data_IF_897087152761
#
_entry.id   IF_897087152761
#
_cell.length_a   1.000
_cell.length_b   1.000
_cell.length_c   1.000
_cell.angle_alpha   90.00
_cell.angle_beta   90.00
_cell.angle_gamma   90.00
#
_symmetry.space_group_name_H-M   'P 1'
#
loop_
_entity.id
_entity.type
_entity.pdbx_description
1 polymer ?
#
# COMPACT_ATOMS: atom_id res chain seq x y z
N UNK A 1 -43.70 11.27 -24.27
CA UNK A 1 -42.97 11.04 -22.37
C UNK A 1 -41.48 10.96 -22.93
N UNK A 2 -40.53 11.60 -22.72
CA UNK A 2 -39.16 11.21 -23.03
C UNK A 2 -38.51 10.95 -21.36
N UNK A 3 -39.06 10.20 -20.62
CA UNK A 3 -38.39 9.74 -19.21
C UNK A 3 -36.68 9.40 -19.45
N UNK A 4 -36.15 10.42 -18.64
CA UNK A 4 -34.84 10.03 -18.69
C UNK A 4 -34.46 8.98 -17.41
N UNK A 5 -34.15 8.03 -17.91
CA UNK A 5 -33.70 6.61 -17.36
C UNK A 5 -32.20 7.05 -16.24
N UNK A 6 -32.70 6.76 -15.47
CA UNK A 6 -31.78 6.65 -14.18
C UNK A 6 -30.62 6.06 -13.97
N UNK A 7 -29.52 6.34 -13.57
CA UNK A 7 -28.19 5.41 -13.77
C UNK A 7 -28.43 4.02 -13.63
N UNK A 8 -29.48 3.65 -12.98
CA UNK A 8 -29.74 2.37 -12.28
C UNK A 8 -30.55 1.59 -13.51
N UNK A 9 -31.39 1.91 -14.04
CA UNK A 9 -32.51 2.00 -15.02
C UNK A 9 -31.42 1.27 -16.19
N UNK A 10 -30.35 2.38 -16.65
CA UNK A 10 -29.83 2.18 -17.26
C UNK A 10 -28.73 0.96 -17.20
N UNK A 11 -28.09 0.79 -15.94
CA UNK A 11 -27.44 -0.56 -15.46
C UNK A 11 -27.60 -2.01 -15.39
N UNK A 12 -29.35 -1.61 -15.04
CA UNK A 12 -29.93 -2.72 -15.05
C UNK A 12 -30.64 -3.18 -16.69
N UNK A 13 -30.68 -2.49 -18.04
CA UNK A 13 -30.85 -3.18 -19.23
C UNK A 13 -29.41 -3.13 -19.63
N UNK A 14 -28.44 -2.26 -18.73
CA UNK A 14 -26.65 -2.71 -18.97
C UNK A 14 -26.52 -4.55 -19.09
N UNK A 15 -26.99 -4.75 -17.82
CA UNK A 15 -26.77 -6.28 -17.31
C UNK A 15 -28.00 -7.34 -18.30
N UNK A 16 -28.99 -6.58 -18.51
CA UNK A 16 -30.22 -7.53 -19.01
C UNK A 16 -29.69 -7.41 -20.94
N UNK A 17 -28.67 -6.83 -21.04
CA UNK A 17 -27.99 -6.57 -22.52
C UNK A 17 -29.29 -6.50 -23.39
N UNK A 18 -30.01 -5.37 -23.00
CA UNK A 18 -30.94 -4.83 -23.92
C UNK A 18 -31.14 -4.22 -25.16
N UNK A 19 -31.50 -4.03 -25.89
CA UNK A 19 -31.19 -3.84 -27.14
C UNK A 19 -31.68 -1.76 -27.96
N UNK A 20 -32.23 -1.93 -26.60
CA UNK A 20 -32.39 -0.24 -26.51
C UNK A 20 -30.69 0.35 -26.78
N UNK A 21 -29.82 -0.26 -25.91
CA UNK A 21 -28.45 0.40 -25.51
C UNK A 21 -27.93 0.10 -26.46
N UNK A 22 -26.95 0.84 -27.06
CA UNK A 22 -25.31 0.88 -27.75
C UNK A 22 -24.56 1.76 -27.06
N UNK A 23 -23.45 1.08 -27.15
CA UNK A 23 -22.07 2.35 -26.77
C UNK A 23 -21.37 2.81 -27.92
N UNK A 24 -21.02 4.44 -28.31
CA UNK A 24 -20.30 4.38 -29.09
C UNK A 24 -19.19 5.33 -28.46
N UNK A 25 -17.81 4.73 -29.34
CA UNK A 25 -16.43 5.70 -29.09
C UNK A 25 -17.01 7.34 -29.06
N UNK A 26 -16.71 7.72 -28.35
CA UNK A 26 -16.09 9.40 -28.20
C UNK A 26 -15.25 10.05 -29.64
N UNK A 27 -15.78 11.23 -30.21
CA UNK A 27 -14.63 11.65 -31.27
C UNK A 27 -13.26 12.15 -30.63
N UNK A 28 -12.35 11.44 -31.06
CA UNK A 28 -11.08 12.09 -30.80
C UNK A 28 -10.59 13.36 -31.74
N UNK A 29 -9.43 14.03 -30.69
CA UNK A 29 -9.32 15.13 -31.83
C UNK A 29 -7.57 14.97 -31.44
N UNK A 30 -7.10 15.40 -31.85
CA UNK A 30 -5.63 15.40 -32.32
C UNK A 30 -4.89 16.20 -30.82
N UNK A 31 -5.68 16.81 -29.75
CA UNK A 31 -5.66 16.77 -28.27
C UNK A 31 -6.26 16.05 -26.88
N UNK A 32 -6.32 15.14 -27.68
CA UNK A 32 -7.27 14.17 -26.65
C UNK A 32 -6.52 12.92 -26.47
N UNK A 33 -6.31 13.16 -24.67
CA UNK A 33 -5.27 11.93 -24.16
C UNK A 33 -5.51 10.79 -24.31
N UNK A 34 -4.79 9.80 -24.33
CA UNK A 34 -4.55 8.30 -24.43
C UNK A 34 -5.67 7.74 -23.68
N UNK A 35 -6.11 8.42 -22.82
CA UNK A 35 -6.93 7.87 -21.87
C UNK A 35 -8.42 7.71 -22.25
N UNK A 36 -8.63 8.44 -23.51
CA UNK A 36 -9.77 8.33 -24.15
C UNK A 36 -10.53 7.32 -24.86
N UNK A 37 -9.33 6.55 -24.89
CA UNK A 37 -9.94 4.98 -25.63
C UNK A 37 -10.61 4.11 -24.95
N UNK A 38 -10.73 4.48 -23.31
CA UNK A 38 -11.46 3.48 -22.12
C UNK A 38 -12.69 3.85 -22.34
N UNK A 39 -13.20 5.08 -22.79
CA UNK A 39 -14.12 5.59 -22.50
C UNK A 39 -15.73 5.37 -23.44
N UNK A 40 -16.63 5.35 -23.29
CA UNK A 40 -17.51 4.59 -24.31
C UNK A 40 -18.79 5.42 -23.84
N UNK A 41 -19.55 6.65 -24.93
CA UNK A 41 -21.12 7.14 -24.97
C UNK A 41 -22.29 6.09 -24.70
N UNK A 42 -22.88 6.43 -24.16
CA UNK A 42 -24.06 5.81 -23.70
C UNK A 42 -25.08 5.79 -24.33
N UNK A 43 -25.72 5.19 -25.41
CA UNK A 43 -27.11 5.80 -25.71
C UNK A 43 -28.06 4.47 -25.48
N UNK A 44 -29.34 5.04 -25.76
CA UNK A 44 -30.32 4.82 -25.08
C UNK A 44 -31.85 4.53 -25.94
N UNK A 45 -32.19 3.90 -26.51
CA UNK A 45 -33.16 4.34 -27.63
C UNK A 45 -32.11 5.17 -28.83
N UNK A 46 -31.46 5.30 -29.28
CA UNK A 46 -30.79 6.44 -30.50
C UNK A 46 -30.41 7.58 -29.70
N UNK A 47 -30.77 7.83 -28.47
CA UNK A 47 -30.52 9.13 -27.53
C UNK A 47 -29.33 9.33 -27.07
N UNK A 48 -27.98 9.56 -27.43
CA UNK A 48 -26.93 10.19 -26.72
C UNK A 48 -27.29 10.53 -24.94
N UNK A 49 -27.18 9.72 -23.96
CA UNK A 49 -27.26 10.31 -23.11
C UNK A 49 -26.12 11.14 -22.20
N UNK A 50 -25.68 12.32 -23.02
CA UNK A 50 -24.71 13.30 -22.92
C UNK A 50 -25.45 14.56 -22.35
N UNK A 51 -24.42 14.84 -21.36
CA UNK A 51 -24.89 16.17 -20.34
C UNK A 51 -24.46 17.63 -21.70
N UNK A 52 -25.61 18.15 -22.30
CA UNK A 52 -25.85 19.14 -22.82
C UNK A 52 -24.31 20.19 -22.97
N UNK A 53 -23.31 20.82 -24.00
CA UNK A 53 -22.50 21.14 -23.94
C UNK A 53 -22.78 22.61 -23.45
N UNK A 54 -24.09 23.27 -23.40
CA UNK A 54 -24.80 24.66 -22.56
C UNK A 54 -24.29 24.48 -20.86
N UNK A 55 -24.47 22.99 -20.49
CA UNK A 55 -24.58 22.47 -18.72
C UNK A 55 -23.13 22.77 -18.49
N UNK A 56 -22.80 21.89 -19.71
CA UNK A 56 -21.06 21.42 -19.36
C UNK A 56 -20.41 22.87 -18.81
N UNK A 57 -20.31 23.32 -20.14
CA UNK A 57 -19.96 24.89 -20.24
C UNK A 57 -19.64 25.66 -18.82
N UNK A 58 -21.20 25.81 -18.38
CA UNK A 58 -21.79 26.39 -17.61
C UNK A 58 -20.86 25.75 -16.17
N UNK A 59 -21.29 24.39 -16.02
CA UNK A 59 -19.99 23.94 -14.59
C UNK A 59 -18.69 24.08 -14.90
N UNK A 60 -18.39 23.71 -15.66
CA UNK A 60 -16.78 24.49 -16.47
C UNK A 60 -16.40 26.19 -15.53
N UNK A 61 -17.19 26.60 -15.81
CA UNK A 61 -17.40 28.05 -15.17
C UNK A 61 -17.13 28.14 -14.14
N UNK A 62 -18.01 27.54 -13.29
CA UNK A 62 -18.41 27.71 -12.24
C UNK A 62 -17.33 26.82 -11.40
N UNK A 63 -16.74 26.10 -11.83
CA UNK A 63 -15.48 25.38 -11.09
C UNK A 63 -14.08 26.24 -11.39
N UNK A 64 -14.07 27.04 -12.22
CA UNK A 64 -13.51 27.89 -12.25
C UNK A 64 -13.01 28.99 -11.22
N UNK A 65 -14.42 29.81 -11.40
CA UNK A 65 -14.98 30.48 -10.14
C UNK A 65 -14.49 30.09 -9.15
N UNK A 66 -14.82 29.10 -9.17
CA UNK A 66 -14.40 28.15 -7.31
C UNK A 66 -13.35 27.99 -7.08
N UNK A 67 -12.55 27.71 -8.00
CA UNK A 67 -11.13 27.46 -7.36
C UNK A 67 -10.25 28.85 -7.45
N UNK A 68 -10.68 30.01 -8.24
CA UNK A 68 -10.23 30.96 -8.54
C UNK A 68 -10.40 32.50 -7.21
N UNK A 69 -11.70 32.00 -7.26
CA UNK A 69 -12.29 32.97 -6.19
C UNK A 69 -12.27 32.89 -4.55
N UNK A 70 -11.84 31.37 -4.15
CA UNK A 70 -12.10 31.01 -2.64
C UNK A 70 -10.44 30.46 -2.80
N UNK A 71 -9.55 30.95 -4.04
CA UNK A 71 -7.75 30.32 -3.85
C UNK A 71 -7.54 29.05 -3.53
N UNK A 72 -7.95 28.65 -4.61
CA UNK A 72 -8.53 26.52 -4.37
C UNK A 72 -7.61 25.78 -5.38
N UNK A 73 -6.85 24.93 -4.36
CA UNK A 73 -5.93 23.97 -6.01
C UNK A 73 -6.90 23.36 -7.08
N UNK A 74 -6.31 23.55 -8.29
CA UNK A 74 -7.07 22.93 -9.25
C UNK A 74 -7.23 21.40 -9.00
N UNK A 75 -6.58 20.78 -8.58
CA UNK A 75 -6.83 19.19 -8.59
C UNK A 75 -7.85 19.19 -7.19
N UNK A 76 -8.47 19.81 -6.16
CA UNK A 76 -9.81 19.34 -5.44
C UNK A 76 -10.86 19.42 -6.50
N UNK A 77 -10.93 19.88 -7.62
CA UNK A 77 -12.14 19.45 -8.82
C UNK A 77 -12.49 17.91 -9.14
N UNK A 78 -11.17 17.48 -8.61
CA UNK A 78 -10.83 15.63 -9.36
C UNK A 78 -10.81 14.91 -8.28
N UNK A 79 -11.12 15.84 -7.38
CA UNK A 79 -11.38 14.40 -5.85
C UNK A 79 -12.20 13.89 -5.93
N UNK A 80 -12.45 12.53 -5.09
CA UNK A 80 -13.39 11.64 -5.24
C UNK A 80 -14.67 12.29 -4.10
N UNK A 81 -13.53 12.59 -2.66
CA UNK A 81 -14.67 13.60 -2.24
C UNK A 81 -15.85 14.59 -2.49
N UNK A 82 -14.76 15.06 -3.24
CA UNK A 82 -15.71 16.51 -4.43
C UNK A 82 -16.94 15.75 -4.87
N UNK A 83 -16.59 14.75 -5.84
CA UNK A 83 -17.73 14.15 -6.81
C UNK A 83 -18.80 13.71 -6.16
N UNK A 84 -18.56 12.70 -4.88
CA UNK A 84 -19.44 12.63 -3.85
C UNK A 84 -20.43 13.44 -3.25
N UNK A 85 -19.47 14.47 -2.87
CA UNK A 85 -20.38 16.07 -2.57
C UNK A 85 -21.50 16.61 -3.25
N UNK A 86 -20.41 16.78 -4.44
CA UNK A 86 -21.11 17.36 -5.61
C UNK A 86 -22.57 16.17 -6.67
N UNK A 87 -22.18 15.35 -6.05
CA UNK A 87 -23.17 14.33 -6.72
C UNK A 87 -24.28 14.13 -5.22
N UNK A 88 -24.70 14.37 -4.46
CA UNK A 88 -25.21 14.62 -3.21
C UNK A 88 -26.52 15.74 -2.71
N UNK A 89 -25.71 16.73 -3.71
CA UNK A 89 -26.12 18.72 -3.96
C UNK A 89 -26.93 17.93 -4.84
N UNK A 90 -26.70 17.34 -6.39
CA UNK A 90 -27.40 17.54 -7.67
C UNK A 90 -28.42 16.58 -7.19
N UNK A 91 -28.89 15.15 -6.18
CA UNK A 91 -29.71 14.52 -6.18
C UNK A 91 -30.40 15.08 -5.45
N UNK A 92 -30.11 15.70 -3.83
CA UNK A 92 -30.78 16.57 -3.46
C UNK A 92 -31.46 18.08 -4.26
N UNK A 93 -30.81 18.36 -5.23
CA UNK A 93 -31.82 19.25 -6.17
C UNK A 93 -32.82 18.60 -6.98
N UNK A 94 -32.98 17.27 -6.85
CA UNK A 94 -33.88 16.72 -7.87
C UNK A 94 -35.29 16.04 -6.74
N UNK A 95 -35.28 16.55 -5.18
CA UNK A 95 -36.38 16.50 -4.27
C UNK A 95 -36.86 17.50 -3.85
N UNK A 96 -36.52 18.74 -4.67
CA UNK A 96 -36.95 20.00 -4.70
C UNK A 96 -37.95 20.21 -5.75
N UNK A 97 -39.31 20.60 -5.36
CA UNK A 97 -40.38 20.78 -6.06
C UNK A 97 -40.22 22.34 -7.33
N UNK A 98 -39.73 23.57 -6.45
CA UNK A 98 -39.32 24.50 -6.91
C UNK A 98 -38.05 24.95 -6.44
N UNK A 99 -36.78 24.73 -7.01
CA UNK A 99 -35.57 24.93 -7.22
C UNK A 99 -35.50 26.81 -6.90
N UNK A 100 -35.96 27.41 -7.53
CA UNK A 100 -36.36 28.64 -7.25
C UNK A 100 -36.14 29.28 -6.32
N UNK A 101 -36.50 28.38 -4.87
CA UNK A 101 -36.94 28.78 -3.50
C UNK A 101 -35.81 28.00 -2.52
N UNK A 102 -34.77 27.73 -3.08
CA UNK A 102 -33.47 26.66 -2.65
C UNK A 102 -32.85 27.68 -2.02
N UNK A 103 -32.39 27.83 -0.66
CA UNK A 103 -31.27 28.85 -0.65
C UNK A 103 -30.30 27.76 -0.03
N UNK A 104 -29.03 27.84 -1.18
CA UNK A 104 -27.91 26.65 -1.47
C UNK A 104 -27.17 27.14 0.36
N UNK A 105 -27.17 28.14 0.90
CA UNK A 105 -26.52 28.37 2.23
C UNK A 105 -27.18 27.78 3.55
N UNK A 106 -28.50 27.62 2.88
CA UNK A 106 -29.22 26.32 3.90
C UNK A 106 -28.76 25.21 4.08
N UNK A 107 -28.49 24.55 2.78
CA UNK A 107 -27.89 23.07 2.28
C UNK A 107 -26.82 23.26 3.01
N UNK A 108 -25.49 23.84 2.81
CA UNK A 108 -24.26 23.27 2.87
C UNK A 108 -24.09 23.97 4.37
N UNK A 109 -23.63 22.83 4.98
CA UNK A 109 -23.09 22.95 6.63
C UNK A 109 -22.07 24.22 7.16
N UNK A 110 -22.71 24.77 8.47
CA UNK A 110 -21.23 25.88 8.88
C UNK A 110 -20.10 24.78 8.66
N UNK A 111 -18.73 25.52 8.86
CA UNK A 111 -17.19 24.80 8.55
C UNK A 111 -17.24 24.74 10.53
N UNK A 112 -17.84 25.11 11.56
CA UNK A 112 -17.69 24.44 12.78
C UNK A 112 -18.64 23.07 12.54
N UNK A 113 -19.88 23.03 12.29
CA UNK A 113 -20.58 21.83 11.94
C UNK A 113 -19.86 20.87 11.33
N UNK A 114 -18.96 21.27 9.98
CA UNK A 114 -18.31 19.96 9.44
C UNK A 114 -17.37 19.84 10.31
N UNK A 115 -16.22 20.35 11.00
CA UNK A 115 -15.43 19.86 12.31
C UNK A 115 -15.94 19.56 13.53
N UNK A 116 -17.10 19.78 13.94
CA UNK A 116 -17.56 18.03 15.09
C UNK A 116 -18.10 16.98 14.33
N UNK A 117 -18.29 16.96 12.55
CA UNK A 117 -18.76 15.76 11.99
C UNK A 117 -17.36 15.04 11.77
N UNK A 118 -16.46 15.47 11.37
CA UNK A 118 -15.29 14.81 10.83
C UNK A 118 -14.37 14.62 12.28
N UNK A 119 -14.91 15.24 13.43
CA UNK A 119 -14.42 14.72 14.97
C UNK A 119 -15.35 13.08 15.22
N UNK A 120 -17.07 13.23 15.16
CA UNK A 120 -17.45 12.37 15.22
C UNK A 120 -17.14 11.32 14.38
N UNK A 121 -16.54 11.58 13.03
CA UNK A 121 -16.48 10.20 12.25
C UNK A 121 -15.08 9.92 12.41
N UNK A 122 -14.55 10.39 12.90
CA UNK A 122 -12.93 9.95 13.66
C UNK A 122 -12.73 9.51 14.58
N UNK A 123 -13.76 9.35 15.25
CA UNK A 123 -13.94 8.96 16.60
C UNK A 123 -14.82 7.60 16.46
N UNK A 124 -15.82 7.53 15.68
CA UNK A 124 -16.68 6.44 14.87
C UNK A 124 -15.42 5.03 14.22
N UNK A 125 -14.75 5.74 13.22
CA UNK A 125 -13.54 5.18 12.61
C UNK A 125 -12.87 4.27 13.78
N UNK A 126 -12.41 5.10 15.03
CA UNK A 126 -11.51 4.43 15.91
C UNK A 126 -12.16 3.51 16.63
N UNK A 127 -12.96 3.52 16.77
CA UNK A 127 -13.87 2.74 17.11
C UNK A 127 -13.89 1.42 16.48
N UNK A 128 -14.21 1.34 15.02
CA UNK A 128 -14.15 0.43 14.12
C UNK A 128 -12.63 -0.55 13.89
N UNK A 129 -11.66 0.48 14.33
CA UNK A 129 -10.22 0.11 14.27
C UNK A 129 -9.91 -0.65 15.44
N UNK A 130 -10.09 -0.15 17.22
CA UNK A 130 -10.27 -1.07 18.33
C UNK A 130 -11.05 -2.29 17.95
N UNK A 131 -11.95 -2.84 17.28
CA UNK A 131 -12.87 -3.65 17.12
C UNK A 131 -12.14 -4.63 16.27
N UNK A 132 -11.30 -3.86 15.23
CA UNK A 132 -10.51 -4.61 14.28
C UNK A 132 -9.29 -5.31 15.09
N UNK A 133 -8.37 -4.36 16.15
CA UNK A 133 -7.36 -4.72 16.65
C UNK A 133 -6.73 -5.82 17.63
N UNK A 134 -8.30 -5.92 18.05
CA UNK A 134 -9.14 -7.43 19.15
C UNK A 134 -9.03 -8.69 18.19
N UNK A 135 -9.01 -8.59 16.64
CA UNK A 135 -8.81 -10.06 16.16
C UNK A 135 -7.30 -9.88 15.40
N UNK A 136 -6.41 -8.97 15.63
CA UNK A 136 -5.22 -8.73 14.95
C UNK A 136 -4.24 -9.79 15.24
N UNK A 137 -3.55 -10.65 15.00
CA UNK A 137 -2.52 -11.58 15.57
C UNK A 137 -1.07 -10.94 15.40
N UNK A 138 -1.25 -9.82 14.47
CA UNK A 138 0.17 -8.83 14.20
C UNK A 138 -0.06 -7.79 13.45
N UNK A 139 0.62 -6.58 13.43
CA UNK A 139 0.67 -5.55 13.14
C UNK A 139 2.55 -4.71 13.23
N UNK A 140 1.63 -3.38 12.31
CA UNK A 140 3.26 -2.93 12.19
C UNK A 140 3.24 -1.27 12.02
N UNK A 141 3.95 -0.68 12.91
CA UNK A 141 3.46 0.97 12.82
C UNK A 141 4.76 1.33 11.79
N UNK A 142 4.46 2.08 11.34
CA UNK A 142 5.34 2.78 10.47
C UNK A 142 5.68 4.50 11.09
N UNK A 143 6.63 4.91 11.48
CA UNK A 143 6.97 6.02 11.54
C UNK A 143 7.55 7.22 11.19
N UNK A 144 7.31 8.42 10.25
CA UNK A 144 8.16 9.20 9.80
C UNK A 144 8.24 10.65 10.27
N UNK A 145 9.25 11.44 10.82
CA UNK A 145 9.53 12.16 11.10
C UNK A 145 10.31 13.33 10.45
N UNK A 146 9.31 14.85 10.01
CA UNK A 146 10.34 15.90 9.59
C UNK A 146 10.26 16.93 10.67
N UNK A 147 11.13 17.55 9.85
CA UNK A 147 11.07 19.19 10.36
C UNK A 147 10.65 20.06 9.36
N UNK A 148 9.49 20.51 9.26
CA UNK A 148 8.75 21.27 8.27
C UNK A 148 9.49 23.32 8.51
N UNK A 149 10.56 23.33 7.55
CA UNK A 149 11.85 24.57 7.32
C UNK A 149 11.11 25.80 7.98
N UNK A 150 9.91 25.86 7.08
CA UNK A 150 9.11 27.65 6.96
C UNK A 150 8.65 27.42 8.37
N UNK A 151 8.12 27.08 9.33
CA UNK A 151 7.41 26.56 10.58
C UNK A 151 8.61 27.07 11.50
N UNK A 152 9.79 25.75 11.50
CA UNK A 152 10.31 24.78 12.23
C UNK A 152 9.70 23.83 12.67
N UNK A 153 8.38 23.75 12.59
CA UNK A 153 7.54 22.62 13.71
C UNK A 153 8.17 21.43 13.15
N UNK A 154 8.41 19.98 14.13
CA UNK A 154 8.66 18.84 13.68
C UNK A 154 7.23 18.21 13.98
N UNK A 155 7.46 17.28 12.60
CA UNK A 155 5.63 16.04 12.90
C UNK A 155 6.63 14.85 12.88
N UNK A 156 5.22 14.20 12.89
CA UNK A 156 5.38 12.96 13.35
C UNK A 156 4.22 12.22 12.14
N UNK A 157 4.43 11.53 10.99
CA UNK A 157 3.29 10.70 10.57
C UNK A 157 3.50 9.29 11.03
N UNK A 158 2.07 8.62 11.63
CA UNK A 158 2.05 7.52 11.88
C UNK A 158 1.35 6.38 11.01
N UNK A 159 1.61 5.50 10.93
CA UNK A 159 0.60 4.37 10.16
C UNK A 159 0.53 3.28 10.75
N UNK A 160 -0.77 2.51 10.92
CA UNK A 160 -0.54 1.03 10.77
C UNK A 160 -1.03 0.25 9.53
N UNK A 161 0.04 -1.34 9.77
CA UNK A 161 -0.15 -2.25 8.76
C UNK A 161 -0.47 -3.15 9.19
N UNK A 162 -1.65 -4.02 8.36
CA UNK A 162 -1.59 -5.34 8.78
C UNK A 162 -1.74 -6.15 7.62
N UNK A 163 -1.61 -7.02 7.70
CA UNK A 163 -2.40 -8.12 6.70
C UNK A 163 -3.51 -9.43 7.33
N UNK A 164 -4.58 -9.32 6.31
CA UNK A 164 -5.84 -9.81 7.21
C UNK A 164 -5.56 -11.17 7.19
N UNK A 165 -6.54 -11.99 7.59
CA UNK A 165 -6.49 -13.53 7.53
C UNK A 165 -6.93 -14.19 5.44
N UNK A 166 -7.29 -12.82 4.91
CA UNK A 166 -7.66 -12.85 3.44
C UNK A 166 -6.71 -12.18 2.54
N UNK A 167 -5.72 -12.27 3.23
CA UNK A 167 -4.67 -11.69 2.77
C UNK A 167 -4.51 -10.47 2.33
N UNK A 168 -5.58 -9.42 2.45
CA UNK A 168 -5.51 -8.17 2.46
C UNK A 168 -4.63 -7.56 3.16
N UNK A 169 -3.57 -6.75 2.76
CA UNK A 169 -2.91 -5.65 2.89
C UNK A 169 -3.57 -4.19 3.51
N UNK A 170 -3.74 -3.83 4.74
CA UNK A 170 -4.58 -2.84 4.83
C UNK A 170 -3.55 -1.78 5.56
N UNK A 171 -3.88 -0.79 5.94
CA UNK A 171 -3.38 0.60 5.76
C UNK A 171 -3.80 1.56 6.58
N UNK A 172 -3.81 2.06 7.28
CA UNK A 172 -4.45 3.06 8.36
C UNK A 172 -3.54 4.08 9.17
N UNK A 173 -3.64 5.92 8.61
CA UNK A 173 -3.32 6.73 8.55
C UNK A 173 -3.54 6.91 10.09
N UNK A 174 -2.55 6.20 11.63
CA UNK A 174 -3.24 6.55 12.82
C UNK A 174 -3.75 8.53 13.05
N UNK A 175 -2.33 9.02 12.07
CA UNK A 175 -2.83 10.48 12.10
C UNK A 175 -1.21 11.25 12.07
N UNK A 176 -0.99 12.53 11.93
CA UNK A 176 0.17 13.38 11.84
C UNK A 176 -0.10 14.08 13.04
N UNK A 177 1.10 13.74 13.60
CA UNK A 177 1.01 14.15 14.93
C UNK A 177 2.64 15.96 15.10
N UNK A 178 2.06 16.77 16.16
CA UNK A 178 3.11 17.85 16.25
C UNK A 178 4.17 17.10 17.56
N UNK A 179 5.13 17.06 17.17
CA UNK A 179 6.52 16.35 17.95
C UNK A 179 7.12 17.74 18.53
N UNK A 180 6.20 17.98 19.89
CA UNK A 180 6.87 18.96 20.49
C UNK A 180 8.26 18.72 21.72
N UNK A 181 9.22 17.87 20.95
CA UNK A 181 10.08 17.19 22.14
C UNK A 181 11.60 18.22 21.90
N UNK A 182 11.96 19.20 22.96
CA UNK A 182 13.41 19.56 22.63
C UNK A 182 14.61 18.84 22.16
N UNK A 183 14.55 17.77 21.88
CA UNK A 183 15.58 16.85 21.22
C UNK A 183 14.47 15.47 20.92
N UNK A 184 15.00 15.29 19.52
CA UNK A 184 14.75 13.98 19.01
C UNK A 184 15.86 12.85 19.50
N UNK A 185 16.05 12.78 20.23
CA UNK A 185 16.70 11.55 21.56
C UNK A 185 15.68 10.17 21.08
N UNK A 186 16.16 9.10 20.75
CA UNK A 186 15.45 7.34 21.09
C UNK A 186 14.52 7.43 21.51
N UNK A 187 14.99 7.63 23.23
CA UNK A 187 13.81 8.01 24.41
C UNK A 187 12.73 8.63 24.34
N UNK A 188 13.06 9.82 23.47
CA UNK A 188 11.77 10.79 23.49
C UNK A 188 11.31 10.63 22.24
N UNK A 189 11.16 10.34 21.09
CA UNK A 189 10.76 9.58 19.94
C UNK A 189 10.21 8.07 20.78
N UNK A 190 10.59 7.05 21.23
CA UNK A 190 9.82 6.07 21.79
C UNK A 190 8.60 6.48 23.04
N UNK A 191 8.97 7.49 23.80
CA UNK A 191 7.90 8.03 24.46
C UNK A 191 6.56 8.53 23.85
N UNK A 192 6.68 10.09 22.87
CA UNK A 192 5.65 10.19 22.27
C UNK A 192 5.33 8.94 21.09
N UNK A 193 5.59 7.85 20.43
CA UNK A 193 5.02 7.01 19.71
C UNK A 193 4.27 6.14 20.94
N UNK A 194 5.03 5.78 21.70
CA UNK A 194 3.71 4.72 23.08
C UNK A 194 2.38 5.98 23.22
N UNK A 195 3.08 7.04 23.72
CA UNK A 195 1.47 7.85 23.92
C UNK A 195 0.83 7.47 23.04
N UNK A 196 1.25 8.15 21.70
CA UNK A 196 0.53 8.16 20.79
C UNK A 196 -0.77 6.71 20.13
N UNK A 197 0.35 5.91 20.13
CA UNK A 197 -0.12 4.39 20.32
C UNK A 197 -0.76 4.03 21.23
N UNK A 198 -1.51 4.55 22.82
CA UNK A 198 -1.70 3.91 23.84
C UNK A 198 -3.27 5.15 23.27
N UNK A 199 -3.25 6.61 22.51
CA UNK A 199 -4.44 7.02 22.69
C UNK A 199 -5.15 5.92 21.21
N UNK A 200 -4.76 5.52 20.25
CA UNK A 200 -5.40 4.27 19.78
C UNK A 200 -5.56 2.92 20.71
N UNK A 201 -5.63 2.55 21.62
CA UNK A 201 -5.61 1.43 22.41
C UNK A 201 -4.21 0.07 22.34
N UNK A 202 -3.48 0.82 21.16
CA UNK A 202 -2.40 0.17 20.90
C UNK A 202 -1.37 -0.08 21.96
N UNK A 203 -0.76 -1.04 21.82
CA UNK A 203 0.53 -0.97 22.62
C UNK A 203 1.88 -1.74 22.15
N UNK A 204 2.63 -1.31 22.35
CA UNK A 204 4.20 -1.80 21.67
C UNK A 204 4.46 -2.91 22.68
N UNK A 205 4.66 -4.58 21.79
CA UNK A 205 5.09 -5.53 22.49
C UNK A 205 5.78 -6.31 21.65
N UNK A 206 6.63 -7.53 21.84
CA UNK A 206 7.62 -8.23 21.34
C UNK A 206 7.20 -8.57 19.61
N UNK A 207 6.12 -9.06 19.45
CA UNK A 207 4.96 -8.80 18.18
C UNK A 207 5.07 -7.83 17.57
N UNK A 208 5.40 -6.56 17.62
CA UNK A 208 5.02 -5.49 16.92
C UNK A 208 6.58 -4.91 16.56
N UNK A 209 6.62 -4.74 15.16
CA UNK A 209 7.77 -4.30 14.39
C UNK A 209 7.34 -2.52 14.16
N UNK A 210 8.42 -1.51 14.42
CA UNK A 210 8.23 -0.52 14.18
C UNK A 210 9.38 -0.22 13.29
N UNK A 211 8.74 0.58 11.88
CA UNK A 211 9.92 1.36 11.08
C UNK A 211 10.05 2.54 11.01
N UNK A 212 11.65 3.56 11.25
CA UNK A 212 11.64 4.54 11.15
C UNK A 212 13.15 4.72 10.50
N UNK A 213 13.54 6.02 9.78
CA UNK A 213 14.50 6.69 9.86
C UNK A 213 15.53 6.90 10.08
N UNK A 214 16.86 7.15 9.54
CA UNK A 214 18.12 7.57 10.03
C UNK A 214 18.32 9.13 8.70
N UNK A 215 17.87 9.76 9.14
CA UNK A 215 17.91 11.16 8.24
C UNK A 215 18.67 11.58 7.26
N UNK A 216 19.08 12.11 5.52
CA UNK A 216 19.41 12.75 5.27
C UNK A 216 19.54 13.41 4.04
N UNK A 217 18.43 14.64 3.49
CA UNK A 217 17.43 14.85 2.44
C UNK A 217 18.19 15.96 1.98
N UNK A 218 18.59 15.62 0.33
CA UNK A 218 18.67 16.45 -0.53
C UNK A 218 17.80 16.47 -1.87
N UNK A 219 17.52 17.79 -2.44
CA UNK A 219 17.16 18.06 -4.08
C UNK A 219 17.39 19.28 -4.44
N UNK A 220 17.97 19.21 -5.64
CA UNK A 220 18.32 20.54 -6.65
C UNK A 220 18.28 20.26 -8.06
N UNK A 221 16.86 20.42 -9.19
CA UNK A 221 17.29 20.35 -10.16
C UNK A 221 16.14 20.95 -11.24
N UNK A 222 15.59 21.63 -11.04
CA UNK A 222 14.02 22.13 -11.57
C UNK A 222 14.10 23.23 -12.42
N UNK A 223 15.58 24.38 -11.92
CA UNK A 223 15.80 25.30 -12.19
C UNK A 223 16.78 26.24 -13.08
N UNK A 224 17.27 24.98 -13.40
CA UNK A 224 18.58 25.09 -14.56
C UNK A 224 18.87 26.07 -15.49
N UNK A 225 17.85 25.88 -16.56
CA UNK A 225 17.72 26.92 -18.00
C UNK A 225 17.21 28.13 -17.64
N UNK A 226 15.95 28.53 -16.18
CA UNK A 226 15.76 29.99 -16.07
C UNK A 226 16.98 30.35 -15.64
N UNK A 227 17.92 29.62 -14.27
CA UNK A 227 19.04 30.61 -13.86
C UNK A 227 19.47 31.37 -14.42
N UNK A 228 20.24 30.92 -15.71
CA UNK A 228 21.11 31.89 -16.60
C UNK A 228 20.30 33.22 -16.92
N UNK A 229 18.94 33.45 -16.66
CA UNK A 229 18.47 34.69 -16.72
C UNK A 229 18.20 35.23 -15.44
N UNK A 230 18.30 34.71 -14.28
CA UNK A 230 17.93 35.19 -12.89
C UNK A 230 18.89 35.24 -12.10
N UNK A 231 20.51 34.74 -12.40
CA UNK A 231 21.67 34.58 -11.70
C UNK A 231 22.38 36.64 -11.82
N UNK A 232 22.84 36.75 -10.51
CA UNK A 232 24.06 38.29 -10.81
C UNK A 232 24.76 37.91 -11.64
N UNK A 233 25.73 38.81 -12.14
CA UNK A 233 27.00 38.80 -12.73
C UNK A 233 28.13 37.83 -12.19
N UNK A 234 27.93 37.83 -10.62
CA UNK A 234 29.11 37.31 -9.63
C UNK A 234 29.09 35.47 -9.63
N UNK A 235 27.86 35.33 -10.24
CA UNK A 235 27.85 33.89 -10.27
C UNK A 235 27.68 33.58 -11.93
N UNK A 236 27.78 33.85 -12.90
CA UNK A 236 27.18 33.53 -14.34
C UNK A 236 28.42 32.77 -14.38
N UNK A 237 29.78 32.75 -13.95
CA UNK A 237 30.92 31.88 -14.29
C UNK A 237 30.54 30.76 -13.09
N UNK A 238 30.38 30.51 -12.32
CA UNK A 238 29.95 29.40 -11.40
C UNK A 238 28.84 28.55 -12.15
N UNK A 239 28.09 29.09 -12.79
CA UNK A 239 27.16 28.68 -13.88
C UNK A 239 27.71 28.13 -15.43
N UNK A 240 28.47 28.93 -16.03
CA UNK A 240 29.66 28.20 -17.04
C UNK A 240 30.58 27.31 -16.70
N UNK A 241 30.53 27.38 -15.46
CA UNK A 241 31.23 25.90 -14.86
C UNK A 241 30.73 24.63 -15.04
N UNK A 242 29.09 24.90 -15.11
CA UNK A 242 28.07 23.67 -15.03
C UNK A 242 28.32 23.27 -16.46
N UNK A 243 28.56 21.94 -16.49
CA UNK A 243 27.97 21.18 -18.14
C UNK A 243 27.26 20.49 -18.03
N UNK A 244 26.40 21.46 -19.27
CA UNK A 244 24.78 20.84 -19.34
C UNK A 244 24.95 19.07 -19.51
N UNK A 245 25.69 18.84 -20.32
CA UNK A 245 25.70 17.40 -21.00
C UNK A 245 25.78 16.17 -19.81
N UNK A 246 26.61 16.45 -19.24
CA UNK A 246 27.11 15.94 -18.27
C UNK A 246 25.65 15.87 -16.52
N UNK A 247 25.28 17.41 -16.54
CA UNK A 247 23.98 16.99 -16.21
C UNK A 247 23.03 16.25 -16.28
N UNK A 248 22.46 16.31 -17.23
CA UNK A 248 21.35 15.81 -18.66
C UNK A 248 21.68 14.13 -18.15
N UNK A 249 23.15 13.61 -18.49
CA UNK A 249 23.88 12.24 -18.37
C UNK A 249 23.49 11.79 -16.94
N UNK A 250 24.02 12.83 -15.90
CA UNK A 250 23.08 12.37 -14.14
C UNK A 250 22.16 12.15 -14.17
N UNK A 251 21.22 12.99 -14.66
CA UNK A 251 19.66 12.90 -14.43
C UNK A 251 19.23 11.56 -14.85
N UNK A 252 19.23 11.40 -15.98
CA UNK A 252 19.17 9.88 -16.68
C UNK A 252 19.75 8.86 -16.40
N UNK A 253 20.61 8.55 -15.93
CA UNK A 253 21.59 7.68 -14.42
C UNK A 253 21.06 7.74 -13.15
N UNK A 254 20.60 8.83 -12.75
CA UNK A 254 19.53 8.58 -11.86
C UNK A 254 18.09 8.47 -11.89
N UNK A 255 17.62 8.69 -13.07
CA UNK A 255 16.33 7.62 -13.05
C UNK A 255 15.62 6.38 -12.54
N UNK A 256 17.37 5.77 -12.53
CA UNK A 256 16.66 4.53 -11.67
C UNK A 256 16.82 4.32 -10.16
N UNK A 257 17.37 5.30 -9.88
CA UNK A 257 17.46 5.19 -8.32
C UNK A 257 15.94 5.83 -7.65
N UNK A 258 15.47 6.79 -8.50
CA UNK A 258 13.73 7.32 -8.41
C UNK A 258 12.81 6.27 -8.55
N UNK A 259 13.37 5.09 -9.83
CA UNK A 259 12.61 4.21 -9.89
C UNK A 259 12.39 3.06 -8.45
N UNK A 260 13.80 3.11 -8.38
CA UNK A 260 14.46 2.10 -6.84
C UNK A 260 13.09 2.62 -5.61
N UNK A 261 13.35 4.14 -5.44
CA UNK A 261 12.30 4.81 -4.40
C UNK A 261 10.86 4.52 -4.57
N UNK A 262 10.30 5.47 -5.51
CA UNK A 262 8.98 4.63 -5.87
C UNK A 262 8.27 3.61 -5.57
N UNK A 263 9.38 2.36 -6.20
CA UNK A 263 8.67 0.93 -5.85
C UNK A 263 9.15 0.68 -4.52
N UNK A 264 10.25 0.72 -3.80
CA UNK A 264 10.41 0.50 -2.32
C UNK A 264 9.42 0.86 -1.44
N UNK A 265 8.97 2.39 -1.76
CA UNK A 265 7.70 3.52 -1.03
C UNK A 265 6.29 2.68 -1.31
N UNK A 266 6.16 1.74 -2.35
CA UNK A 266 4.60 1.27 -2.84
C UNK A 266 4.02 0.88 -1.28
N UNK A 267 3.08 1.19 -1.14
CA UNK A 267 2.15 0.88 -0.31
C UNK A 267 0.67 -0.33 -0.62
N UNK A 268 0.57 -0.35 -1.74
CA UNK A 268 -0.65 -1.32 -1.77
C UNK A 268 0.12 -2.74 -2.06
N UNK A 269 1.07 -3.07 -2.32
CA UNK A 269 1.89 -4.59 -2.13
C UNK A 269 3.00 -4.34 -1.08
N UNK A 270 3.28 -5.73 -0.72
CA UNK A 270 4.51 -5.77 0.38
C UNK A 270 5.57 -5.61 -0.57
N UNK A 271 7.02 -4.69 0.13
CA UNK A 271 8.12 -4.40 -0.70
C UNK A 271 9.28 -4.82 -0.05
N UNK A 272 9.25 -5.20 0.90
CA UNK A 272 10.45 -6.04 1.71
C UNK A 272 11.07 -6.74 0.98
N UNK A 273 10.65 -7.82 0.20
CA UNK A 273 11.35 -8.95 -0.65
C UNK A 273 11.73 -8.14 -1.62
N UNK A 274 11.60 -6.81 -1.79
CA UNK A 274 12.39 -6.05 -3.21
C UNK A 274 13.71 -5.56 -2.72
N UNK A 275 14.25 -5.42 -1.76
CA UNK A 275 15.08 -4.70 -0.93
C UNK A 275 16.82 -5.44 -1.48
N UNK A 276 16.82 -6.28 -1.23
CA UNK A 276 18.32 -6.87 -1.89
C UNK A 276 18.09 -7.00 -3.24
N UNK A 277 17.02 -7.31 -4.20
CA UNK A 277 17.14 -7.28 -6.02
C UNK A 277 17.16 -6.20 -6.47
N UNK A 278 16.56 -4.93 -5.76
CA UNK A 278 16.79 -3.21 -6.11
C UNK A 278 18.51 -3.04 -5.45
N UNK A 279 18.69 -3.35 -4.66
CA UNK A 279 20.13 -2.84 -4.29
C UNK A 279 20.83 -3.40 -5.39
N UNK A 280 20.95 -5.09 -5.60
CA UNK A 280 21.49 -5.47 -6.12
C UNK A 280 21.59 -4.90 -7.67
N UNK A 281 20.54 -4.47 -8.25
CA UNK A 281 20.38 -3.59 -9.58
C UNK A 281 21.25 -2.62 -10.04
N UNK A 282 20.66 -1.99 -8.05
CA UNK A 282 21.33 -0.41 -8.18
C UNK A 282 22.94 -0.47 -8.27
N UNK A 283 23.73 -1.60 -7.48
CA UNK A 283 24.79 -2.09 -7.76
C UNK A 283 25.57 -2.00 -9.09
N UNK A 284 24.97 -3.04 -10.07
CA UNK A 284 24.95 -3.11 -11.02
C UNK A 284 25.05 -2.15 -12.56
N UNK A 285 24.16 -0.90 -12.03
CA UNK A 285 24.22 0.14 -12.17
C UNK A 285 25.39 1.05 -12.43
N UNK A 286 25.75 1.09 -10.84
CA UNK A 286 26.99 1.71 -10.67
C UNK A 286 28.24 1.00 -11.16
N UNK A 287 28.31 -0.56 -11.90
CA UNK A 287 29.60 -0.75 -12.79
C UNK A 287 29.82 0.54 -13.85
N UNK A 288 31.51 0.21 -13.29
CA UNK A 288 32.20 1.75 -14.50
C UNK A 288 31.91 0.48 -15.92
N UNK A 289 31.99 1.55 -17.11
CA UNK A 289 32.01 1.12 -18.38
C UNK A 289 32.73 1.69 -18.82
N UNK A 290 33.64 1.67 -20.30
CA UNK A 290 34.94 1.64 -20.97
C UNK A 290 34.04 2.99 -21.30
N UNK A 291 33.45 3.15 -21.80
CA UNK A 291 32.51 4.59 -22.76
C UNK A 291 32.15 5.79 -21.61
N UNK A 292 32.42 5.12 -20.54
CA UNK A 292 31.96 6.22 -18.99
C UNK A 292 33.07 7.73 -19.25
N UNK A 293 32.47 8.88 -19.04
CA UNK A 293 33.38 9.92 -18.75
C UNK A 293 34.01 9.91 -16.81
N UNK A 294 35.53 10.25 -17.32
CA UNK A 294 36.14 9.93 -15.89
C UNK A 294 35.66 10.96 -14.55
N UNK A 295 35.12 11.52 -14.90
CA UNK A 295 33.99 12.06 -13.81
C UNK A 295 32.51 11.10 -13.32
N UNK A 296 32.05 10.57 -13.98
CA UNK A 296 30.96 9.66 -13.91
C UNK A 296 31.60 8.32 -13.31
N UNK A 297 32.65 7.93 -14.23
CA UNK A 297 33.71 6.62 -13.41
C UNK A 297 34.02 6.72 -11.99
N UNK A 298 34.64 7.98 -11.84
CA UNK A 298 34.59 8.43 -10.13
C UNK A 298 33.47 8.48 -9.10
N UNK A 299 31.85 8.88 -9.81
CA UNK A 299 30.55 9.05 -9.14
C UNK A 299 30.10 7.26 -9.23
N UNK A 300 30.37 6.73 -9.93
CA UNK A 300 29.84 5.25 -10.18
C UNK A 300 30.59 4.05 -9.43
N UNK A 301 31.93 4.57 -9.17
CA UNK A 301 32.46 3.81 -7.99
C UNK A 301 31.81 4.57 -6.30
N UNK A 302 32.02 6.19 -6.20
CA UNK A 302 31.57 6.29 -5.13
C UNK A 302 30.29 5.81 -4.64
N UNK A 303 29.18 5.93 -5.45
CA UNK A 303 27.68 5.76 -5.35
C UNK A 303 27.92 4.28 -5.02
N UNK A 304 28.83 3.17 -5.92
CA UNK A 304 28.58 1.83 -5.73
C UNK A 304 29.10 1.21 -3.97
N UNK A 305 30.24 2.07 -3.61
CA UNK A 305 30.72 1.70 -2.64
C UNK A 305 30.37 2.17 -1.47
N UNK A 306 29.61 3.51 -1.65
CA UNK A 306 28.32 3.79 -0.65
C UNK A 306 27.06 2.79 -0.27
N UNK A 307 26.34 2.55 -1.73
CA UNK A 307 25.62 1.87 -1.73
C UNK A 307 25.59 0.12 -0.75
N UNK A 308 27.44 -0.25 -0.86
CA UNK A 308 27.14 -1.37 -0.18
C UNK A 308 27.26 -1.17 1.18
N UNK A 309 28.04 -0.48 1.74
CA UNK A 309 28.82 0.03 3.15
C UNK A 309 27.41 0.54 3.61
N UNK A 310 26.42 1.22 3.42
CA UNK A 310 25.88 2.42 4.22
C UNK A 310 24.41 1.14 4.36
N UNK A 311 24.29 0.84 2.78
CA UNK A 311 23.03 -0.16 2.89
C UNK A 311 23.07 -1.04 3.25
N UNK A 312 22.81 -1.79 4.12
CA UNK A 312 23.46 -3.02 5.04
C UNK A 312 21.59 -3.76 5.05
N UNK A 313 21.50 -4.98 4.30
CA UNK A 313 20.80 -5.75 4.31
C UNK A 313 20.46 -6.65 5.90
N UNK A 314 19.20 -6.38 6.35
CA UNK A 314 18.94 -7.04 7.08
C UNK A 314 18.67 -8.40 6.90
N UNK A 315 18.61 -9.02 8.55
CA UNK A 315 17.46 -10.79 8.68
C UNK A 315 16.33 -10.50 8.12
N UNK A 316 15.61 -9.49 8.06
CA UNK A 316 14.25 -9.87 7.60
C UNK A 316 14.22 -9.83 5.98
N UNK A 317 14.65 -9.14 5.48
CA UNK A 317 14.63 -8.83 3.98
C UNK A 317 15.46 -10.62 3.31
N UNK A 318 16.30 -11.23 3.78
CA UNK A 318 16.53 -12.62 3.70
C UNK A 318 15.07 -13.10 3.86
N UNK A 319 14.66 -13.70 5.28
CA UNK A 319 13.55 -13.83 5.16
C UNK A 319 12.62 -13.90 3.95
N UNK A 320 12.42 -12.90 3.74
CA UNK A 320 11.28 -11.87 2.80
C UNK A 320 11.37 -12.43 1.39
N UNK A 321 12.70 -12.46 0.95
CA UNK A 321 13.30 -13.33 -0.18
C UNK A 321 12.80 -14.71 -0.52
N UNK A 322 13.38 -15.69 0.63
CA UNK A 322 13.16 -16.64 0.69
C UNK A 322 11.54 -16.80 0.84
N UNK A 323 10.68 -16.55 1.18
CA UNK A 323 9.32 -16.25 1.17
C UNK A 323 8.82 -15.88 0.31
N UNK A 324 9.53 -15.46 -0.94
CA UNK A 324 9.01 -15.34 -2.05
C UNK A 324 8.90 -15.89 -3.15
N UNK A 325 8.09 -16.96 -3.79
CA UNK A 325 8.38 -17.72 -4.48
C UNK A 325 9.25 -17.70 -5.79
N UNK A 326 9.35 -16.33 -6.59
CA UNK A 326 10.64 -16.56 -7.48
C UNK A 326 11.52 -15.92 -7.36
N UNK A 327 11.86 -15.87 -5.98
CA UNK A 327 13.16 -15.12 -5.41
C UNK A 327 13.98 -16.73 -4.26
N UNK A 328 12.85 -17.16 -3.73
CA UNK A 328 13.55 -18.32 -2.74
C UNK A 328 15.27 -19.11 -3.44
N UNK A 329 15.25 -19.10 -4.74
CA UNK A 329 16.66 -19.96 -5.18
C UNK A 329 17.52 -19.03 -4.95
N UNK A 330 17.77 -18.18 -4.71
CA UNK A 330 18.95 -16.80 -3.93
C UNK A 330 19.90 -16.81 -5.27
N UNK A 331 19.67 -16.66 -6.30
CA UNK A 331 20.34 -15.93 -7.03
C UNK A 331 21.49 -15.09 -7.11
N UNK A 332 20.78 -14.16 -6.51
CA UNK A 332 21.53 -12.54 -6.28
C UNK A 332 22.30 -12.91 -4.72
N UNK A 333 22.14 -13.78 -4.33
CA UNK A 333 23.03 -14.09 -3.15
C UNK A 333 23.16 -15.40 -2.44
N UNK A 334 23.82 -16.31 -2.95
CA UNK A 334 24.07 -17.32 -2.71
C UNK A 334 24.49 -17.95 -1.71
N UNK A 335 25.06 -17.17 -0.87
CA UNK A 335 25.93 -17.48 0.51
C UNK A 335 24.92 -16.89 1.58
N UNK A 336 23.76 -16.38 1.22
CA UNK A 336 22.87 -16.14 2.01
C UNK A 336 21.77 -16.93 2.43
N UNK A 337 21.50 -17.72 1.50
CA UNK A 337 20.41 -18.81 1.34
C UNK A 337 20.08 -20.04 2.53
N UNK A 338 21.62 -19.95 3.42
CA UNK A 338 21.36 -21.02 4.64
C UNK A 338 21.37 -20.40 5.82
N UNK A 339 21.55 -19.01 5.29
CA UNK A 339 21.42 -18.03 6.82
C UNK A 339 19.61 -17.91 6.77
N UNK A 340 18.95 -17.19 5.54
CA UNK A 340 17.32 -17.07 5.47
C UNK A 340 16.68 -18.52 5.74
N UNK A 341 17.04 -19.65 5.15
CA UNK A 341 16.50 -20.51 5.32
C UNK A 341 16.42 -20.76 7.15
N UNK A 342 17.48 -20.99 7.91
CA UNK A 342 17.79 -21.17 9.44
C UNK A 342 16.89 -19.86 10.27
N UNK A 343 16.78 -18.96 9.26
CA UNK A 343 15.55 -17.75 10.22
C UNK A 343 14.82 -17.72 10.31
N UNK A 344 13.86 -18.49 8.81
CA UNK A 344 12.74 -19.21 8.68
C UNK A 344 12.04 -20.23 9.47
N UNK A 345 13.17 -21.06 9.62
CA UNK A 345 12.92 -22.54 10.60
C UNK A 345 13.12 -22.15 11.81
N UNK A 346 13.67 -21.13 12.36
CA UNK A 346 13.74 -20.89 13.60
C UNK A 346 11.93 -20.14 13.92
N UNK A 347 11.75 -19.34 13.52
CA UNK A 347 10.40 -18.43 13.28
C UNK A 347 9.46 -20.27 13.10
N UNK A 348 9.44 -20.93 12.44
CA UNK A 348 8.43 -21.72 12.50
C UNK A 348 8.50 -22.73 13.67
N UNK A 349 9.78 -22.94 14.30
CA UNK A 349 9.83 -23.46 15.53
C UNK A 349 9.19 -22.69 16.68
N UNK A 350 9.08 -21.18 16.51
CA UNK A 350 8.69 -20.60 17.35
C UNK A 350 6.91 -21.10 17.92
N UNK A 351 6.50 -21.19 16.09
CA UNK A 351 5.20 -20.85 16.32
C UNK A 351 4.46 -22.61 16.47
N UNK A 352 5.59 -23.36 16.50
CA UNK A 352 4.73 -24.78 16.92
C UNK A 352 5.63 -24.83 18.40
N UNK A 353 5.89 -24.18 19.17
CA UNK A 353 6.23 -24.38 20.51
C UNK A 353 5.23 -23.92 21.61
N UNK A 354 4.07 -23.07 21.16
CA UNK A 354 3.05 -23.10 21.77
C UNK A 354 2.12 -24.29 22.49
N UNK A 355 2.24 -24.71 24.13
CA UNK A 355 2.27 -25.47 24.40
C UNK A 355 0.77 -26.11 24.60
N UNK A 356 0.18 -27.34 24.11
CA UNK A 356 -0.53 -28.06 24.40
C UNK A 356 -0.40 -28.43 26.45
N UNK A 357 -1.38 -27.71 27.04
CA UNK A 357 -1.82 -27.73 28.42
C UNK A 357 -1.51 -29.00 28.87
N UNK A 358 -0.92 -29.91 28.81
CA UNK A 358 -0.49 -31.36 29.90
C UNK A 358 -0.90 -30.56 31.20
N UNK A 359 -1.81 -31.55 31.69
CA UNK A 359 -2.06 -31.34 32.80
C UNK A 359 -1.95 -32.57 33.37
N UNK A 360 -0.85 -32.77 33.93
CA UNK A 360 -0.15 -33.96 34.90
C UNK A 360 -0.80 -33.50 36.42
N UNK A 361 -1.55 -33.85 37.82
CA UNK A 361 -1.55 -35.44 38.08
C UNK A 361 -2.47 -35.69 39.13
N UNK A 362 -3.26 -36.44 39.01
CA UNK A 362 -3.27 -37.33 40.23
C UNK A 362 -3.59 -38.90 40.18
N UNK A 363 -3.01 -39.99 40.81
CA UNK A 363 -2.88 -41.24 40.84
C UNK A 363 -4.02 -41.91 41.67
N UNK A 364 -4.17 -43.00 40.61
CA UNK A 364 -4.33 -44.51 41.43
C UNK A 364 -5.56 -45.49 40.83
N UNK A 365 -5.09 -46.74 40.71
CA UNK A 365 -5.75 -48.04 40.51
C UNK A 365 -6.25 -48.69 39.65
N UNK A 366 -6.12 -49.48 39.15
CA UNK A 366 -6.88 -50.44 38.02
C UNK A 366 -6.84 -51.28 37.37
N UNK A 367 -6.35 -52.46 37.14
CA UNK A 367 -6.18 -53.53 36.01
C UNK A 367 -7.62 -53.77 35.13
N UNK A 368 -7.59 -53.40 34.11
CA UNK A 368 -8.73 -54.23 33.41
C UNK A 368 -9.04 -53.89 31.76
N UNK A 369 -8.46 -54.39 30.86
CA UNK A 369 -8.97 -54.80 29.24
C UNK A 369 -10.36 -54.41 29.05
N UNK A 370 -10.42 -53.43 28.30
CA UNK A 370 -12.06 -53.30 27.67
C UNK A 370 -11.88 -52.44 26.78
N UNK A 371 -12.42 -52.51 25.35
CA UNK A 371 -12.74 -51.51 24.59
C UNK A 371 -13.88 -50.30 24.28
N UNK A 372 -13.84 -49.82 24.33
CA UNK A 372 -14.95 -48.39 24.04
C UNK A 372 -15.34 -47.25 23.75
N UNK A 373 -14.93 -47.46 21.92
CA UNK A 373 -15.31 -46.17 20.91
C UNK A 373 -16.06 -44.77 21.53
N UNK A 374 -15.07 -43.78 21.08
CA UNK A 374 -15.68 -42.19 21.23
C UNK A 374 -16.51 -42.29 20.13
N UNK A 375 -17.94 -41.25 20.45
CA UNK A 375 -18.96 -41.32 19.34
C UNK A 375 -18.38 -39.75 18.98
N UNK A 376 -17.95 -39.99 17.64
CA UNK A 376 -17.91 -38.62 17.18
C UNK A 376 -19.42 -38.20 16.05
N UNK A 377 -19.33 -37.22 16.30
CA UNK A 377 -20.82 -36.11 15.56
C UNK A 377 -20.22 -36.18 14.12
N UNK A 378 -21.08 -37.01 13.07
CA UNK A 378 -21.03 -36.83 11.89
C UNK A 378 -21.38 -35.44 11.13
N UNK A 379 -20.50 -35.36 10.17
CA UNK A 379 -20.67 -34.38 9.41
C UNK A 379 -22.01 -34.87 7.94
N UNK A 380 -22.41 -34.30 7.27
CA UNK A 380 -23.52 -34.23 6.52
C UNK A 380 -22.99 -35.01 5.00
N UNK A 381 -23.32 -35.84 4.61
CA UNK A 381 -22.74 -36.49 3.31
C UNK A 381 -23.06 -35.91 1.90
N UNK A 382 -22.65 -35.25 1.54
CA UNK A 382 -22.19 -34.75 -0.11
C UNK A 382 -22.89 -36.11 -1.08
N UNK A 383 -23.99 -35.68 -1.68
CA UNK A 383 -24.38 -37.36 -2.78
C UNK A 383 -23.54 -37.20 -4.00
N UNK A 384 -22.35 -37.10 -4.19
CA UNK A 384 -21.81 -37.65 -5.34
C UNK A 384 -20.71 -38.97 -4.90
N UNK A 385 -21.01 -40.04 -6.05
CA UNK A 385 -20.39 -40.78 -5.52
C UNK A 385 -18.81 -40.88 -5.93
N UNK A 386 -18.77 -40.26 -6.40
CA UNK A 386 -16.95 -39.84 -7.30
C UNK A 386 -16.15 -39.20 -5.99
N UNK A 387 -17.11 -38.59 -5.20
CA UNK A 387 -16.55 -37.90 -3.71
C UNK A 387 -15.88 -39.09 -2.73
N UNK A 388 -16.80 -39.81 -2.73
CA UNK A 388 -16.57 -40.83 -1.84
C UNK A 388 -15.47 -41.74 -1.62
N UNK A 389 -15.12 -41.83 -2.84
CA UNK A 389 -13.85 -42.63 -2.98
C UNK A 389 -12.80 -41.74 -2.57
N UNK A 390 -12.52 -40.83 -2.53
CA UNK A 390 -11.33 -39.48 -1.91
C UNK A 390 -11.37 -39.10 -1.23
N UNK A 391 -12.69 -38.88 0.04
CA UNK A 391 -13.02 -39.20 1.32
C UNK A 391 -11.63 -40.54 2.15
N UNK A 392 -10.60 -40.26 1.78
CA UNK A 392 -9.94 -40.48 3.06
C UNK A 392 -9.87 -39.77 4.02
N UNK A 393 -9.69 -40.08 5.37
CA UNK A 393 -9.35 -38.57 6.70
C UNK A 393 -7.54 -38.47 6.09
N UNK A 394 -7.75 -37.22 5.53
CA UNK A 394 -6.42 -36.86 5.56
C UNK A 394 -5.50 -36.40 6.59
N UNK A 395 -4.62 -37.39 6.79
CA UNK A 395 -3.68 -37.77 8.03
C UNK A 395 -3.17 -35.63 8.53
N UNK A 396 -3.79 -35.31 9.61
CA UNK A 396 -3.15 -34.15 10.03
C UNK A 396 -1.74 -33.61 9.28
N UNK A 397 -1.73 -32.53 8.62
CA UNK A 397 -0.82 -32.08 8.04
C UNK A 397 0.43 -32.59 9.24
N UNK A 398 1.47 -33.06 8.40
CA UNK A 398 3.17 -33.34 8.93
C UNK A 398 3.72 -31.83 9.18
N UNK A 399 3.14 -31.10 10.19
CA UNK A 399 4.05 -29.68 10.61
C UNK A 399 5.86 -30.02 10.50
N UNK A 400 6.07 -30.78 10.90
CA UNK A 400 7.26 -30.93 10.29
C UNK A 400 8.47 -30.71 9.19
N UNK A 401 7.47 -30.57 7.83
CA UNK A 401 8.13 -29.86 6.97
C UNK A 401 7.75 -28.87 5.87
N UNK A 402 7.35 -28.00 6.13
CA UNK A 402 6.48 -27.03 5.59
C UNK A 402 7.36 -26.04 4.66
N UNK A 403 8.45 -25.93 5.34
CA UNK A 403 9.59 -24.85 4.49
C UNK A 403 9.86 -26.22 3.09
N UNK A 404 10.24 -27.29 3.59
CA UNK A 404 11.30 -28.02 2.73
C UNK A 404 10.26 -28.35 1.31
N UNK A 405 8.97 -28.48 1.44
CA UNK A 405 7.74 -28.76 0.65
C UNK A 405 7.38 -28.00 -0.20
N UNK A 406 7.76 -26.40 0.67
CA UNK A 406 7.90 -25.02 -0.29
C UNK A 406 8.83 -24.78 -1.01
N UNK A 407 9.74 -25.40 -0.31
CA UNK A 407 11.40 -25.41 -1.36
C UNK A 407 11.21 -26.20 -2.34
N UNK A 408 10.82 -26.98 -2.20
CA UNK A 408 10.65 -28.27 -3.26
C UNK A 408 9.42 -28.06 -4.36
N UNK A 409 8.66 -26.69 -4.21
CA UNK A 409 7.97 -26.26 -5.17
C UNK A 409 8.50 -25.52 -6.75
N UNK A 410 8.19 -26.34 -7.37
CA UNK A 410 8.45 -25.21 -8.71
C UNK A 410 6.96 -24.32 -9.43
N UNK A 411 7.19 -22.76 -8.83
CA UNK A 411 6.43 -21.62 -9.23
C UNK A 411 7.80 -20.47 -9.38
N UNK A 412 6.97 -19.91 -10.43
CA UNK A 412 6.99 -18.66 -11.15
C UNK A 412 6.16 -17.54 -10.92
N UNK A 413 6.45 -16.18 -10.05
CA UNK A 413 5.52 -15.13 -9.89
C UNK A 413 6.29 -14.23 -11.23
N UNK A 414 5.31 -13.86 -12.02
CA UNK A 414 5.07 -12.67 -13.09
C UNK A 414 5.75 -11.44 -11.92
N UNK A 415 6.17 -9.85 -12.88
CA UNK A 415 6.25 -8.75 -11.99
C UNK A 415 4.34 -8.24 -11.27
N UNK A 416 4.10 -8.59 -11.95
CA UNK A 416 2.08 -8.34 -11.69
C UNK A 416 1.68 -9.10 -10.79
N UNK A 417 1.62 -9.95 -10.59
CA UNK A 417 1.19 -10.92 -9.88
C UNK A 417 1.64 -10.49 -8.40
N UNK A 418 0.54 -10.81 -7.13
CA UNK A 418 0.22 -10.58 -5.92
C UNK A 418 1.11 -11.88 -5.13
N UNK A 419 2.13 -11.41 -4.37
CA UNK A 419 2.81 -12.73 -3.59
C UNK A 419 1.73 -12.54 -2.07
N UNK A 420 0.62 -12.26 -2.08
CA UNK A 420 -0.07 -12.48 -0.85
C UNK A 420 -1.50 -13.39 -1.51
N UNK A 421 -1.07 -13.38 -3.08
CA UNK A 421 -2.58 -14.04 -3.45
C UNK A 421 -1.95 -15.15 -3.61
N UNK A 422 -0.80 -15.62 -3.55
CA UNK A 422 -0.06 -16.83 -4.04
C UNK A 422 -0.09 -17.91 -2.59
N UNK A 423 0.20 -16.91 -1.24
CA UNK A 423 0.15 -17.65 -0.09
C UNK A 423 -1.37 -17.73 0.87
N UNK A 424 -2.07 -17.05 0.22
CA UNK A 424 -3.77 -16.95 0.30
C UNK A 424 -3.92 -18.04 -0.25
N UNK A 425 -3.80 -18.68 -1.54
CA UNK A 425 -4.22 -19.74 -2.27
C UNK A 425 -3.97 -21.04 -1.56
N UNK A 426 -2.24 -20.99 -1.03
CA UNK A 426 -1.74 -22.21 -0.64
C UNK A 426 -1.67 -22.00 1.03
N UNK A 427 -2.43 -21.37 1.48
CA UNK A 427 -2.32 -20.91 2.96
C UNK A 427 -3.03 -22.43 3.71
N UNK A 428 -3.79 -23.46 2.84
CA UNK A 428 -4.20 -24.48 3.72
C UNK A 428 -3.16 -25.73 3.29
N UNK A 429 -2.02 -25.57 2.39
CA UNK A 429 -0.74 -26.30 2.42
C UNK A 429 0.02 -26.05 3.05
N UNK A 430 0.40 -24.78 3.69
CA UNK A 430 1.66 -24.17 4.49
C UNK A 430 0.88 -23.04 5.47
N UNK A 431 0.38 -23.79 6.22
CA UNK A 431 -0.30 -22.90 7.40
C UNK A 431 0.31 -22.14 8.44
N UNK A 432 1.90 -22.72 8.32
CA UNK A 432 2.36 -21.79 9.64
C UNK A 432 3.20 -21.06 8.58
N UNK A 433 3.59 -21.38 7.58
CA UNK A 433 3.99 -20.11 6.68
C UNK A 433 3.42 -19.15 6.57
N UNK A 434 2.36 -19.48 5.79
CA UNK A 434 1.13 -18.52 5.34
C UNK A 434 0.88 -17.33 6.31
N UNK A 435 1.29 -17.86 7.77
CA UNK A 435 1.18 -16.90 9.28
C UNK A 435 2.76 -16.13 9.13
N UNK A 436 3.65 -16.57 9.31
CA UNK A 436 4.45 -16.00 9.17
C UNK A 436 5.21 -15.19 8.00
N UNK A 437 4.35 -15.10 6.59
CA UNK A 437 4.70 -14.67 5.70
C UNK A 437 3.70 -13.27 6.03
N UNK A 438 2.27 -13.20 6.42
CA UNK A 438 1.52 -12.18 6.66
C UNK A 438 2.34 -11.32 7.73
N UNK A 439 3.00 -11.74 8.58
CA UNK A 439 3.96 -11.14 9.97
C UNK A 439 5.30 -10.23 9.22
N UNK A 440 5.73 -10.80 8.32
CA UNK A 440 7.16 -10.29 7.72
C UNK A 440 6.46 -9.29 6.86
N UNK A 441 5.68 -10.22 5.66
CA UNK A 441 4.79 -8.88 4.37
C UNK A 441 4.16 -7.69 4.68
N UNK A 442 3.64 -7.39 5.92
CA UNK A 442 3.20 -5.91 7.01
C UNK A 442 4.27 -5.11 6.84
N UNK A 443 5.72 -5.61 7.21
CA UNK A 443 6.45 -4.61 7.07
C UNK A 443 6.83 -4.03 6.01
N UNK A 444 6.82 -2.83 5.37
CA UNK A 444 7.43 -1.98 4.59
C UNK A 444 8.74 -2.29 4.03
N UNK A 445 9.72 -1.57 3.17
CA UNK A 445 10.94 -1.63 3.07
C UNK A 445 10.95 -0.40 2.95
N UNK A 446 10.20 0.92 3.06
CA UNK A 446 9.97 2.38 3.16
C UNK A 446 9.14 2.96 4.07
N UNK A 447 9.84 3.71 5.16
CA UNK A 447 8.84 4.55 6.09
C UNK A 447 8.57 5.87 5.62
N UNK A 448 8.82 6.43 3.95
CA UNK A 448 8.19 7.40 3.71
C UNK A 448 6.50 6.85 3.01
N UNK A 449 6.46 5.56 3.10
CA UNK A 449 4.61 4.99 3.06
C UNK A 449 3.64 6.06 4.43
N UNK A 450 3.69 7.03 4.32
CA UNK A 450 3.29 8.52 5.26
C UNK A 450 3.41 9.48 4.86
N UNK A 451 4.30 10.02 3.77
CA UNK A 451 4.51 11.18 2.92
C UNK A 451 3.32 11.06 1.37
#
# INVERSE_FOLDING_TARGET
MNQSLTKNDILILIKQRDKSIAFRKPKKSSKSSSVWKHFFIIVVNDIEQDVPKRIKDKIKLACTEFTAVDCLAFELVTGEGFFKMAQSIFDAGRCFNHLSNVDVKELIPSPITISRNVDRLFEEKKVDLLNLHSSMESYCIICDFWTERFTGLSYCGSVLRHVTKDFKLLHFILGCFLFDSESQSANNIRAFVDSQLLSFGLVLNNTIFVDTDNENKISFLYVYDELAGVINKNLIDSLAAINKDLLEELCIFLELFDQAIIQLSGEDKPTKHQVIPIQQLLINHCEVKYDDSDGFKEMKLFLGERIKSIWIPQDQHYASILLHPSLKHFHIAPHEKSKAYKLVNQELLKHTSIPVVVAATDSKTGTSTTSSTFSTSKPVPTNDLVGRCFDQPQPLVKLANELDDYMALETQLHEIDDVLLFWKENAKKFPVLSSIVRDLFLISASNTSVE
#
